data_IF_870092066926
#
_entry.id   IF_870092066926
#
_cell.length_a   1.000
_cell.length_b   1.000
_cell.length_c   1.000
_cell.angle_alpha   90.00
_cell.angle_beta   90.00
_cell.angle_gamma   90.00
#
_symmetry.space_group_name_H-M   'P 1'
#
loop_
_entity.id
_entity.type
_entity.pdbx_description
1 polymer ?
#
# COMPACT_ATOMS: atom_id res chain seq x y z
N UNK A 1 -24.00 45.50 16.89
CA UNK A 1 -24.67 44.52 17.26
C UNK A 1 -24.41 44.31 15.27
N UNK A 2 -24.74 42.80 15.22
CA UNK A 2 -24.40 41.96 13.83
C UNK A 2 -22.84 42.04 13.24
N UNK A 3 -21.90 41.27 13.92
CA UNK A 3 -22.02 39.50 13.46
C UNK A 3 -21.15 39.08 12.36
N UNK A 4 -20.17 39.04 12.33
CA UNK A 4 -19.45 38.60 11.66
C UNK A 4 -19.77 37.01 11.33
N UNK A 5 -20.22 36.98 9.76
CA UNK A 5 -20.31 35.70 9.24
C UNK A 5 -19.30 35.39 8.51
N UNK A 6 -18.69 34.30 8.63
CA UNK A 6 -17.94 33.67 7.33
C UNK A 6 -16.89 32.85 8.61
N UNK A 7 -17.23 31.61 9.11
CA UNK A 7 -16.12 30.59 8.91
C UNK A 7 -17.07 29.68 10.29
N UNK A 8 -18.12 29.40 10.02
CA UNK A 8 -18.89 28.20 10.64
C UNK A 8 -18.89 27.01 10.01
N UNK A 9 -18.37 26.85 8.70
CA UNK A 9 -18.48 25.73 7.95
C UNK A 9 -16.84 24.80 8.14
N UNK A 10 -16.33 25.25 8.92
CA UNK A 10 -14.96 24.33 9.56
C UNK A 10 -15.00 23.84 10.21
N UNK A 11 -16.03 23.83 11.83
CA UNK A 11 -16.28 23.52 12.56
C UNK A 11 -17.24 22.67 12.81
N UNK A 12 -18.12 22.04 11.86
CA UNK A 12 -19.33 21.02 11.62
C UNK A 12 -18.87 19.93 11.21
N UNK A 13 -17.26 19.88 10.23
CA UNK A 13 -17.06 18.51 9.91
C UNK A 13 -16.08 17.91 10.93
N UNK A 14 -15.48 18.28 11.91
CA UNK A 14 -13.98 17.87 12.86
C UNK A 14 -15.25 16.69 13.81
N UNK A 15 -16.28 17.59 14.07
CA UNK A 15 -17.29 16.69 15.66
C UNK A 15 -17.73 15.67 14.94
N UNK A 16 -17.98 15.12 14.25
CA UNK A 16 -18.43 13.63 14.05
C UNK A 16 -17.30 12.66 13.66
N UNK A 17 -16.30 12.96 13.66
CA UNK A 17 -15.03 11.99 13.69
C UNK A 17 -14.57 11.69 15.25
N UNK A 18 -15.22 11.72 16.19
CA UNK A 18 -14.89 11.47 17.56
C UNK A 18 -15.25 10.42 18.52
N UNK A 19 -16.46 9.47 17.56
CA UNK A 19 -17.30 9.00 18.67
C UNK A 19 -17.93 7.28 17.70
N UNK A 20 -17.07 7.19 16.37
CA UNK A 20 -17.35 5.64 16.00
C UNK A 20 -16.28 5.03 15.87
N UNK A 21 -15.84 4.08 15.83
CA UNK A 21 -15.39 3.30 15.27
C UNK A 21 -15.24 2.43 13.74
N UNK A 22 -14.80 4.03 13.18
CA UNK A 22 -14.10 3.84 11.74
C UNK A 22 -12.99 4.45 11.11
N UNK A 23 -12.23 4.03 12.09
CA UNK A 23 -10.75 3.55 11.78
C UNK A 23 -11.11 2.03 11.31
N UNK A 24 -11.37 2.46 9.70
CA UNK A 24 -11.58 1.21 8.97
C UNK A 24 -11.09 1.29 7.47
N UNK A 25 -11.59 2.24 6.41
CA UNK A 25 -10.68 2.83 5.27
C UNK A 25 -11.33 4.18 4.42
N UNK A 26 -11.56 5.00 5.04
CA UNK A 26 -11.24 6.30 4.35
C UNK A 26 -10.46 7.15 5.19
N UNK A 27 -10.07 6.76 6.44
CA UNK A 27 -9.28 7.25 7.52
C UNK A 27 -7.48 6.40 6.93
N UNK A 28 -7.56 5.13 6.72
CA UNK A 28 -6.79 4.39 5.58
C UNK A 28 -6.24 4.78 4.55
N UNK A 29 -6.83 5.18 3.68
CA UNK A 29 -6.59 5.49 2.23
C UNK A 29 -6.55 6.92 2.03
N UNK A 30 -7.06 7.59 3.08
CA UNK A 30 -6.07 9.36 3.18
C UNK A 30 -4.69 9.33 4.13
N UNK A 31 -4.79 8.21 4.75
CA UNK A 31 -3.11 8.04 4.86
C UNK A 31 -2.29 7.78 4.01
N UNK A 32 -2.72 6.86 3.51
CA UNK A 32 -1.72 6.12 2.13
C UNK A 32 -1.45 7.24 0.75
N UNK A 33 -3.08 7.65 1.00
CA UNK A 33 -2.82 9.06 0.28
C UNK A 33 -1.84 10.33 0.24
N UNK A 34 -1.88 10.42 1.80
CA UNK A 34 -0.18 11.32 2.30
C UNK A 34 0.80 11.05 2.04
N UNK A 35 1.01 9.69 1.88
CA UNK A 35 2.20 9.04 2.12
C UNK A 35 2.85 8.14 3.05
N UNK A 36 2.26 7.50 3.53
CA UNK A 36 2.34 7.10 4.76
C UNK A 36 2.53 5.28 4.41
N UNK A 37 3.58 5.13 4.33
CA UNK A 37 4.05 3.40 3.75
C UNK A 37 3.63 2.07 4.04
N UNK A 38 3.37 2.43 5.63
CA UNK A 38 2.15 1.29 6.82
C UNK A 38 0.79 1.40 5.86
N UNK A 39 0.28 2.90 5.83
CA UNK A 39 -0.96 2.86 5.30
C UNK A 39 -1.09 2.42 3.64
N UNK A 40 -0.55 2.25 3.09
CA UNK A 40 -0.13 2.08 1.10
C UNK A 40 -0.02 0.68 1.39
N UNK A 41 0.91 -0.01 2.49
CA UNK A 41 1.45 -1.85 2.25
C UNK A 41 -0.44 -2.15 2.69
N UNK A 42 -0.79 -1.73 3.79
CA UNK A 42 -2.45 -2.19 4.26
C UNK A 42 -3.19 -2.07 3.30
N UNK A 43 -3.24 -0.94 2.48
CA UNK A 43 -4.15 -0.77 1.34
C UNK A 43 -4.13 -1.68 0.45
N UNK A 44 -2.64 -1.87 0.40
CA UNK A 44 -2.33 -2.85 -0.95
C UNK A 44 -2.98 -4.47 -0.10
N UNK A 45 -2.61 -4.84 0.65
CA UNK A 45 -2.82 -6.06 0.69
C UNK A 45 -4.76 -6.10 1.26
N UNK A 46 -5.26 -5.26 1.46
CA UNK A 46 -7.03 -5.42 1.15
C UNK A 46 -7.41 -5.12 -0.19
N UNK A 47 -6.39 -4.75 -1.28
CA UNK A 47 -6.75 -5.32 -2.73
C UNK A 47 -5.90 -6.47 -2.94
N UNK A 48 -4.91 -7.38 -2.32
CA UNK A 48 -4.98 -8.74 -2.45
C UNK A 48 -5.94 -9.66 -2.15
N UNK A 49 -6.55 -9.16 -1.00
CA UNK A 49 -7.58 -10.04 -0.22
C UNK A 49 -9.02 -9.85 -0.29
N UNK A 50 -9.31 -8.47 -1.16
CA UNK A 50 -10.58 -8.62 -1.57
C UNK A 50 -11.28 -8.08 0.30
N UNK A 51 -12.57 -7.19 0.24
CA UNK A 51 -13.26 -6.88 1.25
C UNK A 51 -14.67 -7.52 1.06
N UNK A 52 -15.57 -7.39 2.24
CA UNK A 52 -16.78 -7.72 2.04
C UNK A 52 -17.80 -6.64 0.90
N UNK A 53 -17.25 -5.89 0.85
CA UNK A 53 -18.35 -5.15 -0.19
C UNK A 53 -17.37 -4.53 -1.69
N UNK A 54 -16.25 -5.14 -1.78
CA UNK A 54 -15.29 -5.19 -2.87
C UNK A 54 -14.53 -6.36 -3.18
N UNK A 55 -14.68 -7.08 -4.47
CA UNK A 55 -13.59 -7.90 -4.83
C UNK A 55 -11.99 -7.68 -4.99
N UNK A 56 -10.61 -8.59 -5.01
CA UNK A 56 -9.41 -8.07 -4.61
C UNK A 56 -8.97 -7.46 -6.41
N UNK A 57 -8.35 -6.69 -6.75
CA UNK A 57 -7.57 -6.54 -7.33
C UNK A 57 -6.16 -6.17 -7.00
N UNK A 58 -5.62 -7.29 -8.16
CA UNK A 58 -3.76 -7.18 -8.21
C UNK A 58 -3.31 -5.86 -8.43
N UNK A 59 -3.84 -5.44 -9.72
CA UNK A 59 -3.35 -4.00 -10.21
C UNK A 59 -3.39 -2.82 -9.33
N UNK A 60 -4.48 -2.61 -8.44
CA UNK A 60 -4.62 -2.02 -7.33
C UNK A 60 -3.63 -1.99 -6.58
N UNK A 61 -3.79 -3.43 -6.07
CA UNK A 61 -2.28 -3.67 -4.90
C UNK A 61 -1.01 -3.83 -5.38
N UNK A 62 -1.06 -3.76 -6.47
CA UNK A 62 0.80 -3.10 -7.36
C UNK A 62 0.69 -1.69 -7.17
N UNK A 63 -0.13 -0.82 -7.29
CA UNK A 63 -0.11 0.50 -7.39
C UNK A 63 0.26 1.26 -5.84
N UNK A 64 -0.55 0.88 -4.94
CA UNK A 64 -0.27 0.79 -3.72
C UNK A 64 1.24 0.39 -3.21
N UNK A 65 1.50 -1.21 -3.44
CA UNK A 65 2.59 -1.73 -3.24
C UNK A 65 4.30 -0.86 -4.02
N UNK A 66 3.87 -0.48 -4.77
CA UNK A 66 4.89 0.44 -5.57
C UNK A 66 4.86 1.81 -5.30
N UNK A 67 4.04 2.35 -4.30
CA UNK A 67 4.08 3.63 -3.68
C UNK A 67 5.20 3.62 -2.36
N UNK A 68 4.82 2.22 -1.80
CA UNK A 68 5.73 2.21 -0.65
C UNK A 68 6.81 1.68 -0.86
N UNK A 69 7.16 0.59 -1.77
CA UNK A 69 8.55 -0.16 -1.96
C UNK A 69 9.10 1.43 -2.57
N UNK A 70 8.46 2.07 -3.17
CA UNK A 70 9.57 3.40 -3.98
C UNK A 70 9.78 3.99 -2.45
N UNK A 71 8.97 4.02 -1.28
CA UNK A 71 9.76 4.58 0.21
C UNK A 71 11.02 3.97 0.68
N UNK A 72 11.10 2.87 -0.39
CA UNK A 72 12.07 1.86 0.72
C UNK A 72 11.45 0.85 1.52
N UNK A 73 10.23 0.59 1.81
CA UNK A 73 9.56 -0.58 2.34
C UNK A 73 9.90 -1.86 1.95
N UNK A 74 10.12 -2.71 3.03
CA UNK A 74 11.14 -4.04 2.89
C UNK A 74 10.19 -4.98 2.26
N UNK A 75 9.19 -5.11 3.25
CA UNK A 75 7.38 -5.91 2.90
C UNK A 75 7.16 -5.64 1.51
N UNK A 76 6.95 -4.09 1.04
CA UNK A 76 6.02 -4.22 -0.20
C UNK A 76 7.15 -4.33 -1.39
N UNK A 77 8.19 -3.95 -1.09
CA UNK A 77 9.51 -3.89 -2.42
C UNK A 77 9.43 -5.96 -2.28
N UNK A 78 9.28 -6.50 -1.21
CA UNK A 78 9.09 -8.19 -1.94
C UNK A 78 7.39 -8.53 -2.01
N UNK A 79 6.29 -8.08 -1.53
CA UNK A 79 5.27 -8.59 -2.40
C UNK A 79 5.06 -7.97 -3.74
N UNK A 80 5.60 -6.70 -3.86
CA UNK A 80 5.76 -6.17 -5.29
C UNK A 80 6.63 -7.31 -6.18
N UNK A 81 7.80 -7.67 -5.78
CA UNK A 81 8.47 -8.51 -6.47
C UNK A 81 8.10 -10.12 -6.90
N UNK A 82 6.89 -10.43 -5.85
CA UNK A 82 6.45 -11.71 -5.36
C UNK A 82 5.01 -11.60 -6.69
N UNK A 83 4.55 -10.66 -7.05
CA UNK A 83 3.62 -10.48 -7.96
C UNK A 83 4.27 -10.16 -9.46
N UNK A 84 5.35 -10.00 -9.39
CA UNK A 84 5.55 -9.84 -10.75
C UNK A 84 6.43 -11.07 -11.46
N UNK A 85 6.64 -11.54 -9.93
CA UNK A 85 7.34 -13.41 -10.05
C UNK A 85 6.33 -13.87 -10.78
N UNK A 86 4.90 -13.95 -10.27
CA UNK A 86 4.05 -14.70 -10.29
C UNK A 86 3.23 -14.73 -11.30
N UNK A 87 3.66 -13.48 -12.25
CA UNK A 87 3.18 -13.23 -13.75
C UNK A 87 4.45 -13.55 -14.71
N UNK A 88 5.38 -14.20 -14.66
CA UNK A 88 6.64 -14.34 -14.88
C UNK A 88 7.56 -13.58 -15.93
N UNK A 89 7.02 -12.05 -15.05
CA UNK A 89 7.93 -10.85 -15.46
C UNK A 89 9.05 -10.55 -14.38
N UNK A 90 10.43 -11.53 -14.32
CA UNK A 90 11.47 -11.54 -13.68
C UNK A 90 12.52 -10.33 -13.97
N UNK A 91 11.94 -9.76 -14.93
CA UNK A 91 12.93 -8.55 -15.51
C UNK A 91 12.27 -7.41 -14.30
N UNK A 92 10.60 -6.95 -14.47
CA UNK A 92 10.29 -6.49 -13.10
C UNK A 92 10.61 -7.08 -11.41
N UNK A 93 10.66 -8.04 -11.66
CA UNK A 93 10.48 -8.75 -10.29
C UNK A 93 11.96 -8.60 -9.77
N UNK A 94 13.21 -8.85 -10.36
CA UNK A 94 14.58 -9.08 -9.88
C UNK A 94 14.97 -7.68 -8.93
N UNK A 95 14.13 -6.29 -9.40
CA UNK A 95 15.16 -5.56 -8.55
C UNK A 95 14.46 -5.17 -7.51
N UNK A 96 13.08 -5.65 -7.23
CA UNK A 96 12.04 -5.32 -6.09
C UNK A 96 12.43 -6.72 -4.99
N UNK A 97 12.74 -7.51 -5.77
CA UNK A 97 13.41 -8.80 -4.60
C UNK A 97 14.76 -8.82 -4.28
N UNK A 98 15.60 -7.76 -4.67
CA UNK A 98 16.78 -7.55 -4.60
C UNK A 98 16.89 -6.66 -3.80
N UNK A 99 16.34 -5.84 -3.68
CA UNK A 99 15.91 -4.80 -2.57
C UNK A 99 15.42 -5.19 -1.12
N UNK A 100 14.61 -6.02 -1.56
CA UNK A 100 13.77 -6.77 -0.27
C UNK A 100 14.74 -7.21 0.57
N UNK A 101 15.41 -8.00 -0.40
CA UNK A 101 16.38 -9.44 0.33
C UNK A 101 17.86 -8.36 0.72
N UNK A 102 18.18 -7.28 0.37
CA UNK A 102 18.79 -6.58 1.03
C UNK A 102 18.39 -5.59 2.56
N UNK A 103 17.44 -5.99 2.79
CA UNK A 103 16.47 -5.56 3.66
C UNK A 103 16.16 -7.05 4.63
N UNK A 104 16.88 -8.22 4.56
CA UNK A 104 16.72 -9.19 5.42
C UNK A 104 15.46 -9.72 5.17
N UNK A 105 14.41 -9.36 3.72
CA UNK A 105 13.23 -10.33 3.39
C UNK A 105 13.71 -11.52 3.04
N UNK A 106 13.86 -12.46 3.80
CA UNK A 106 14.21 -13.90 3.68
C UNK A 106 13.20 -14.53 2.40
N UNK A 107 12.20 -14.29 2.52
CA UNK A 107 11.02 -14.45 1.25
C UNK A 107 11.66 -14.10 -0.19
N UNK A 108 11.64 -13.31 -0.18
CA UNK A 108 12.74 -12.10 -1.32
C UNK A 108 13.63 -12.96 -1.42
N UNK A 109 15.01 -13.02 -0.80
CA UNK A 109 15.98 -13.72 -1.37
C UNK A 109 15.73 -14.94 -2.03
N UNK A 110 14.44 -15.82 -1.47
CA UNK A 110 14.33 -17.15 -1.72
C UNK A 110 13.35 -17.01 -3.29
N UNK A 111 12.97 -16.44 -3.30
CA UNK A 111 12.09 -15.98 -4.75
C UNK A 111 13.15 -15.30 -5.95
N UNK A 112 13.97 -14.95 -5.40
CA UNK A 112 15.59 -14.21 -6.05
C UNK A 112 16.49 -15.37 -6.94
N UNK A 113 16.43 -15.80 -5.77
CA UNK A 113 17.16 -17.23 -5.86
C UNK A 113 16.57 -18.81 -7.01
N UNK A 114 15.40 -18.37 -7.34
CA UNK A 114 14.34 -19.42 -8.19
C UNK A 114 14.61 -18.85 -9.36
N UNK A 115 14.83 -17.18 -9.45
CA UNK A 115 14.65 -16.64 -11.22
C UNK A 115 15.46 -17.43 -12.13
N UNK A 116 15.06 -18.18 -13.33
CA UNK A 116 15.98 -18.73 -14.16
C UNK A 116 17.15 -17.52 -14.67
N UNK A 117 18.22 -17.31 -14.68
CA UNK A 117 19.03 -16.72 -15.18
C UNK A 117 18.98 -17.05 -17.12
N UNK A 118 18.59 -15.83 -17.29
CA UNK A 118 18.38 -15.44 -18.93
C UNK A 118 20.16 -16.37 -19.35
N UNK A 119 19.85 -17.79 -20.09
CA UNK A 119 21.13 -18.22 -21.38
C UNK A 119 21.34 -17.39 -21.89
#
# INVERSE_FOLDING_TARGET
>A
MKNVFRNTTITLLTLWAFLAGAVSAASLSEMAEQGDSDAQVLLGYQYLSGTPDSEPSIEKAKYWMRKAAEQGDADAQGVLGTLYYSEKNYSAATPWLTQACAQDNQQACLILAKIPKSQ
#
